data_IF_196502587055
#
_entry.id   IF_196502587055
#
_cell.length_a   1.000
_cell.length_b   1.000
_cell.length_c   1.000
_cell.angle_alpha   90.00
_cell.angle_beta   90.00
_cell.angle_gamma   90.00
#
_symmetry.space_group_name_H-M   'P 1'
#
loop_
_entity.id
_entity.type
_entity.pdbx_description
1 polymer ?
#
# COMPACT_ATOMS: atom_id res chain seq x y z
N UNK A 1 1.22 -33.78 -22.33
CA UNK A 1 1.60 -34.48 -20.85
C UNK A 1 1.41 -32.76 -20.37
N UNK A 2 1.21 -32.43 -19.00
CA UNK A 2 0.50 -31.71 -18.11
C UNK A 2 1.75 -31.52 -17.20
N UNK A 3 2.60 -30.20 -17.59
CA UNK A 3 3.65 -30.26 -16.42
C UNK A 3 3.47 -30.08 -14.87
N UNK A 4 4.19 -31.22 -14.18
CA UNK A 4 3.22 -30.93 -12.26
C UNK A 4 3.91 -30.05 -11.58
N UNK A 5 5.17 -29.44 -12.20
CA UNK A 5 5.80 -28.02 -11.74
C UNK A 5 5.03 -26.81 -11.89
N UNK A 6 3.74 -26.84 -12.60
CA UNK A 6 3.65 -25.23 -13.04
C UNK A 6 2.15 -25.16 -12.32
N UNK A 7 3.11 -24.58 -10.76
CA UNK A 7 1.77 -24.83 -9.97
C UNK A 7 1.50 -23.30 -9.99
N UNK A 8 0.14 -23.29 -10.84
CA UNK A 8 -0.80 -22.09 -11.01
C UNK A 8 -1.34 -21.31 -9.75
N UNK A 9 -1.12 -21.96 -9.02
CA UNK A 9 -1.11 -20.82 -7.34
C UNK A 9 -1.15 -19.65 -7.42
N UNK A 10 -0.96 -18.87 -8.44
CA UNK A 10 -1.70 -17.43 -8.29
C UNK A 10 -2.97 -17.09 -8.01
N UNK A 11 -3.86 -18.03 -6.60
CA UNK A 11 -4.75 -17.82 -5.91
C UNK A 11 -4.42 -16.56 -5.25
N UNK A 12 -4.34 -15.15 -5.97
CA UNK A 12 -4.66 -14.25 -4.82
C UNK A 12 -5.61 -14.77 -3.91
N UNK A 13 -5.51 -13.64 -2.46
CA UNK A 13 -6.72 -14.55 -1.71
C UNK A 13 -7.72 -14.00 -2.22
N UNK A 14 -8.61 -14.46 -3.01
CA UNK A 14 -9.97 -13.43 -2.92
C UNK A 14 -10.43 -13.57 -1.76
N UNK A 15 -10.51 -11.81 -1.64
CA UNK A 15 -11.76 -11.78 -0.23
C UNK A 15 -13.23 -11.76 -0.36
N UNK A 16 -14.07 -11.79 0.26
CA UNK A 16 -14.89 -12.33 0.13
C UNK A 16 -15.66 -11.43 -0.49
N UNK A 17 -15.65 -10.25 -0.36
CA UNK A 17 -15.87 -8.75 -1.24
C UNK A 17 -15.79 -8.41 -2.60
N UNK A 18 -14.38 -9.67 -2.80
CA UNK A 18 -14.18 -9.70 -4.31
C UNK A 18 -14.69 -10.40 -5.16
N UNK A 19 -15.52 -11.98 -4.26
CA UNK A 19 -15.99 -12.48 -4.97
C UNK A 19 -17.38 -12.24 -5.24
N UNK A 20 -18.12 -11.73 -4.05
CA UNK A 20 -19.27 -10.49 -4.30
C UNK A 20 -19.55 -9.99 -5.33
N UNK A 21 -18.14 -9.19 -5.67
CA UNK A 21 -18.43 -7.82 -6.98
C UNK A 21 -18.10 -9.01 -7.96
N UNK A 22 -17.49 -9.90 -8.18
CA UNK A 22 -17.46 -9.78 -9.50
C UNK A 22 -18.89 -11.40 -9.79
N UNK A 23 -19.27 -11.93 -8.90
CA UNK A 23 -20.64 -12.86 -8.64
C UNK A 23 -21.99 -11.49 -9.29
N UNK A 24 -21.93 -10.25 -8.34
CA UNK A 24 -23.14 -9.10 -8.89
C UNK A 24 -22.85 -8.96 -10.54
N UNK A 25 -21.09 -8.86 -11.03
CA UNK A 25 -20.87 -8.41 -12.23
C UNK A 25 -21.31 -9.48 -13.08
N UNK A 26 -21.45 -10.36 -13.21
CA UNK A 26 -21.77 -11.36 -13.24
C UNK A 26 -23.51 -11.69 -14.63
N UNK A 27 -24.06 -10.99 -13.79
CA UNK A 27 -25.28 -10.89 -14.07
C UNK A 27 -25.42 -9.71 -14.69
N UNK A 28 -24.81 -8.85 -15.35
CA UNK A 28 -24.87 -7.56 -16.11
C UNK A 28 -24.45 -7.79 -17.41
N UNK A 29 -25.46 -7.50 -18.52
CA UNK A 29 -25.43 -8.31 -20.13
C UNK A 29 -24.69 -7.54 -20.70
N UNK A 30 -23.96 -6.49 -20.10
CA UNK A 30 -22.55 -5.66 -20.74
C UNK A 30 -21.26 -6.15 -20.44
N UNK A 31 -21.24 -6.67 -19.14
CA UNK A 31 -19.95 -7.30 -18.87
C UNK A 31 -19.37 -9.04 -19.16
N UNK A 32 -18.00 -8.48 -19.48
CA UNK A 32 -17.63 -10.57 -20.38
C UNK A 32 -17.60 -10.60 -18.82
N UNK A 33 -18.09 -12.41 -19.15
CA UNK A 33 -17.86 -13.66 -18.34
C UNK A 33 -16.05 -13.54 -17.42
N UNK A 34 -15.22 -13.26 -18.25
CA UNK A 34 -14.20 -13.50 -18.10
C UNK A 34 -13.41 -11.76 -17.55
N UNK A 35 -14.34 -10.77 -17.09
CA UNK A 35 -14.14 -9.77 -16.21
C UNK A 35 -13.51 -9.38 -15.23
N UNK A 36 -12.75 -8.73 -14.67
CA UNK A 36 -12.31 -8.84 -13.04
C UNK A 36 -12.62 -7.60 -12.42
N UNK A 37 -14.21 -7.81 -12.84
CA UNK A 37 -15.08 -6.65 -11.92
C UNK A 37 -14.26 -5.95 -10.42
N UNK A 38 -14.08 -6.97 -9.56
CA UNK A 38 -13.55 -6.24 -8.03
C UNK A 38 -11.99 -5.75 -8.51
N UNK A 39 -11.10 -6.47 -9.28
CA UNK A 39 -10.11 -5.49 -9.59
C UNK A 39 -10.43 -4.19 -10.30
N UNK A 40 -11.40 -3.87 -11.16
CA UNK A 40 -11.43 -2.39 -11.72
C UNK A 40 -12.16 -1.67 -10.77
N UNK A 41 -13.40 -2.58 -10.01
CA UNK A 41 -13.55 -1.02 -8.80
C UNK A 41 -12.86 -0.91 -8.06
N UNK A 42 -11.29 -1.84 -7.39
CA UNK A 42 -10.53 -1.58 -7.03
C UNK A 42 -9.93 -0.06 -7.50
N UNK A 43 -9.44 -0.59 -8.67
CA UNK A 43 -9.08 0.35 -9.79
C UNK A 43 -9.59 1.85 -10.01
N UNK A 44 -10.57 1.70 -10.04
CA UNK A 44 -11.09 2.90 -9.94
C UNK A 44 -11.71 3.91 -8.90
N UNK A 45 -11.21 3.30 -7.75
CA UNK A 45 -11.44 3.78 -6.28
C UNK A 45 -9.89 4.58 -6.06
N UNK A 46 -9.28 3.59 -6.72
CA UNK A 46 -7.38 4.32 -6.33
C UNK A 46 -7.13 4.93 -7.17
N UNK A 47 -7.45 5.18 -8.76
CA UNK A 47 -7.71 5.96 -9.73
C UNK A 47 -8.26 7.42 -9.63
N UNK A 48 -9.01 7.34 -8.91
CA UNK A 48 -10.16 8.37 -8.17
C UNK A 48 -9.86 9.26 -7.72
N UNK A 49 -8.78 8.55 -6.34
CA UNK A 49 -8.39 9.29 -5.15
C UNK A 49 -6.94 9.85 -5.90
N UNK A 50 -6.29 9.22 -6.68
CA UNK A 50 -5.14 9.67 -7.30
C UNK A 50 -5.49 10.43 -8.16
N UNK A 51 -6.57 10.95 -8.52
CA UNK A 51 -6.90 12.01 -9.76
C UNK A 51 -7.32 13.06 -8.63
N UNK A 52 -7.90 12.67 -7.73
CA UNK A 52 -8.54 13.82 -7.02
C UNK A 52 -7.30 14.76 -6.51
N UNK A 53 -6.54 13.57 -5.21
CA UNK A 53 -5.22 14.53 -5.30
C UNK A 53 -4.13 15.50 -6.30
N UNK A 54 -4.24 14.47 -7.32
CA UNK A 54 -3.56 15.56 -8.77
C UNK A 54 -4.47 16.87 -9.40
N UNK A 55 -5.76 16.61 -9.30
CA UNK A 55 -6.40 17.65 -9.44
C UNK A 55 -7.26 19.26 -8.41
N UNK A 56 -6.62 18.69 -7.51
CA UNK A 56 -7.14 19.48 -5.84
C UNK A 56 -5.28 20.19 -5.45
N UNK A 57 -5.12 21.37 -5.59
CA UNK A 57 -4.06 21.92 -5.47
C UNK A 57 -3.62 22.03 -3.45
N UNK A 58 -4.56 22.01 -3.27
CA UNK A 58 -4.73 21.52 -1.63
C UNK A 58 -4.36 20.55 -1.27
N UNK A 59 -4.64 19.61 -1.77
CA UNK A 59 -4.67 17.73 -1.87
C UNK A 59 -3.24 17.75 -2.03
N UNK A 60 -2.43 18.42 -2.94
CA UNK A 60 -1.01 18.14 -3.56
C UNK A 60 -0.52 18.70 -2.13
N UNK A 61 -0.67 19.83 -2.00
CA UNK A 61 0.41 21.10 -1.11
C UNK A 61 0.01 19.98 0.40
N UNK A 62 -0.77 19.61 1.05
CA UNK A 62 -1.32 18.52 1.91
C UNK A 62 -0.13 17.31 2.28
N UNK A 63 -0.38 16.40 0.94
CA UNK A 63 0.89 15.32 0.98
C UNK A 63 2.20 15.62 0.87
N UNK A 64 2.26 16.93 -0.04
CA UNK A 64 3.78 17.29 0.05
C UNK A 64 4.19 17.89 1.67
N UNK A 65 3.25 18.23 2.51
CA UNK A 65 3.76 18.63 3.59
C UNK A 65 3.85 17.58 4.46
N UNK A 66 2.53 16.42 3.89
CA UNK A 66 2.92 15.12 5.34
C UNK A 66 4.05 14.61 5.41
N UNK A 67 4.54 14.67 3.77
CA UNK A 67 5.99 13.99 3.32
C UNK A 67 6.90 14.58 4.24
N UNK A 68 7.10 15.92 3.99
CA UNK A 68 8.53 16.98 4.41
C UNK A 68 8.18 16.65 5.85
N UNK A 69 6.85 16.52 6.75
CA UNK A 69 6.86 16.80 8.06
C UNK A 69 7.16 15.35 8.56
N UNK A 70 6.89 14.12 7.90
CA UNK A 70 7.29 12.63 8.16
C UNK A 70 8.43 12.87 8.05
N UNK A 71 9.13 13.14 7.41
CA UNK A 71 10.64 13.33 7.23
C UNK A 71 11.23 13.66 7.99
N UNK A 72 10.72 15.12 8.64
CA UNK A 72 11.61 15.71 9.96
C UNK A 72 11.00 14.89 11.18
N UNK A 73 10.44 14.33 11.51
CA UNK A 73 10.56 13.50 12.38
C UNK A 73 11.03 12.04 12.22
N UNK A 74 11.41 11.62 11.47
CA UNK A 74 12.13 10.81 11.15
C UNK A 74 13.76 11.18 11.39
N UNK A 75 14.15 12.41 10.87
CA UNK A 75 15.24 12.94 11.61
C UNK A 75 15.55 13.21 12.41
N UNK A 76 14.72 13.79 13.60
CA UNK A 76 14.34 14.13 14.90
C UNK A 76 14.31 12.43 15.49
N UNK A 77 13.96 11.45 15.08
CA UNK A 77 14.42 10.51 16.34
C UNK A 77 15.53 9.50 15.79
N UNK A 78 16.44 9.60 14.43
CA UNK A 78 17.56 8.96 13.68
C UNK A 78 18.28 9.88 15.45
N UNK A 79 18.21 11.16 15.39
CA UNK A 79 19.27 11.99 16.29
C UNK A 79 18.98 11.68 17.57
N UNK A 80 18.12 11.68 17.82
CA UNK A 80 17.76 11.32 19.52
C UNK A 80 18.27 9.79 19.63
N UNK A 81 17.79 8.84 18.88
CA UNK A 81 18.33 7.51 18.82
C UNK A 81 19.88 7.71 18.70
N UNK A 82 20.43 8.14 17.99
CA UNK A 82 22.05 8.68 17.85
C UNK A 82 22.69 8.93 19.48
N UNK A 83 22.28 9.95 20.21
CA UNK A 83 22.36 10.16 21.38
C UNK A 83 21.96 8.85 22.03
N UNK A 84 21.11 8.16 22.01
CA UNK A 84 20.99 7.34 23.12
C UNK A 84 21.89 6.04 22.73
N UNK A 85 22.11 5.58 21.41
CA UNK A 85 23.34 4.83 20.93
C UNK A 85 24.75 5.47 21.57
N UNK A 86 24.90 6.41 21.60
CA UNK A 86 26.32 6.78 22.37
C UNK A 86 26.71 6.66 23.75
N UNK A 87 25.15 7.16 24.13
CA UNK A 87 25.18 6.73 25.76
C UNK A 87 25.08 5.31 26.14
N UNK A 88 24.41 4.64 25.24
CA UNK A 88 24.70 3.34 25.85
C UNK A 88 26.17 2.77 25.41
N UNK A 89 26.65 2.73 24.28
CA UNK A 89 27.95 2.47 24.09
C UNK A 89 28.95 3.04 25.14
N UNK A 90 28.83 4.23 25.33
CA UNK A 90 29.67 4.37 26.70
C UNK A 90 29.73 4.00 27.82
N UNK A 91 28.26 3.82 28.04
CA UNK A 91 27.90 3.18 29.32
C UNK A 91 28.84 1.60 28.99
N UNK A 92 28.49 0.91 28.17
CA UNK A 92 29.23 -0.93 27.80
C UNK A 92 31.09 -0.36 27.71
N UNK A 93 31.28 0.51 27.10
CA UNK A 93 33.19 0.57 27.41
C UNK A 93 33.69 1.31 28.78
N UNK A 94 32.57 1.76 29.93
CA UNK A 94 32.79 2.23 31.22
C UNK A 94 32.70 0.87 32.04
N UNK A 95 32.29 -0.04 31.69
CA UNK A 95 31.91 -1.64 32.17
C UNK A 95 32.94 -2.26 31.92
N UNK A 96 33.69 -1.83 31.25
CA UNK A 96 34.74 -2.94 31.13
C UNK A 96 35.98 -1.95 31.93
#
# INVERSE_FOLDING_TARGET
MKNPYINNNQQVEQNGIDKAINHAAKDIPFVPNNFNAAGFVKGLVLGGLAAYVLTNPKAQEYIFKAIIKGGSLINAGIEELKERFEDVKAELEAEE
#
